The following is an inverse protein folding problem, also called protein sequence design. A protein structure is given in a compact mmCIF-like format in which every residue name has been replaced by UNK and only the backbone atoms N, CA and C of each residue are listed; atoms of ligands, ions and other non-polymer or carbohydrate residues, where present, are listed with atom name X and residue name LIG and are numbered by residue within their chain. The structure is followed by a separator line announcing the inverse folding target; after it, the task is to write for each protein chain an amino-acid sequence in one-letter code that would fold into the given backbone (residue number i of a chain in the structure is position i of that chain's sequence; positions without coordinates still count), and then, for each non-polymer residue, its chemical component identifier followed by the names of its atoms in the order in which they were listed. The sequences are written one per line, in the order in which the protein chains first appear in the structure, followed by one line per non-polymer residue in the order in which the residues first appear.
data_IF_645748007468
#
_entry.id   IF_645748007468
#
_cell.length_a   1.000
_cell.length_b   1.000
_cell.length_c   1.000
_cell.angle_alpha   90.00
_cell.angle_beta   90.00
_cell.angle_gamma   90.00
#
_symmetry.space_group_name_H-M   'P 1'
#
loop_
_entity.id
_entity.type
_entity.pdbx_description
1 polymer ?
#
# COMPACT_ATOMS: atom_id res chain seq x y z
N UNK A 1 7.49 6.54 -8.27
CA UNK A 1 6.75 6.27 -7.47
C UNK A 1 5.56 4.98 -7.87
N UNK A 2 5.33 4.35 -7.35
CA UNK A 2 4.37 3.19 -7.86
C UNK A 2 3.28 2.58 -7.02
N UNK A 3 2.30 2.05 -7.35
CA UNK A 3 1.45 1.30 -6.91
C UNK A 3 1.61 0.02 -6.23
N UNK A 4 0.93 -0.46 -4.77
CA UNK A 4 1.14 -1.90 -4.83
C UNK A 4 -0.33 -2.25 -4.31
N UNK A 5 -0.47 -3.57 -4.21
CA UNK A 5 -1.47 -4.22 -4.43
C UNK A 5 -0.95 -5.33 -3.23
N UNK A 6 -1.90 -4.96 -1.81
CA UNK A 6 -1.68 -6.58 -1.07
C UNK A 6 -0.23 -6.48 -0.05
N UNK A 7 0.28 -5.56 -0.73
CA UNK A 7 1.69 -5.29 0.51
C UNK A 7 1.86 -4.01 0.61
N UNK A 8 1.70 -3.42 2.01
CA UNK A 8 1.92 -2.06 2.37
C UNK A 8 3.42 -1.10 1.70
N UNK A 9 2.82 0.18 1.50
CA UNK A 9 4.08 0.77 1.10
C UNK A 9 5.02 1.23 2.77
N UNK A 10 5.77 1.71 2.65
CA UNK A 10 7.04 1.90 4.07
C UNK A 10 6.21 2.39 4.72
N UNK A 11 5.05 3.31 4.60
CA UNK A 11 4.61 4.52 5.63
C UNK A 11 3.38 3.57 6.93
N UNK A 12 2.60 2.71 5.68
CA UNK A 12 2.06 1.77 6.67
C UNK A 12 2.63 0.03 6.77
N UNK A 13 3.77 0.06 6.50
CA UNK A 13 4.28 -1.53 6.80
C UNK A 13 5.14 -0.93 7.91
N UNK A 14 5.74 0.54 8.75
CA UNK A 14 6.04 1.22 9.74
C UNK A 14 4.88 1.22 11.06
N UNK A 15 4.42 2.39 10.09
CA UNK A 15 3.62 3.05 11.35
C UNK A 15 1.96 3.18 12.02
N UNK A 16 1.33 1.92 10.94
CA UNK A 16 -0.02 1.95 10.39
C UNK A 16 -0.50 0.46 10.34
N UNK A 17 0.22 -0.35 10.19
CA UNK A 17 -0.09 -1.77 9.92
C UNK A 17 0.78 -2.67 10.87
N UNK A 18 1.95 -2.39 10.70
CA UNK A 18 3.20 -2.93 11.84
C UNK A 18 3.40 -4.59 10.75
N UNK A 19 3.28 -4.97 9.85
CA UNK A 19 3.05 -6.25 9.27
C UNK A 19 3.29 -5.32 7.66
N UNK A 20 3.98 -6.58 7.34
CA UNK A 20 4.60 -6.77 5.61
C UNK A 20 3.65 -7.58 4.95
N UNK A 21 1.96 -7.73 5.36
CA UNK A 21 1.37 -7.89 5.02
C UNK A 21 0.19 -7.07 4.48
N UNK A 22 -0.74 -6.47 3.84
CA UNK A 22 -1.88 -5.99 3.19
C UNK A 22 -2.72 -6.74 2.63
N UNK A 23 -3.03 -8.32 3.00
CA UNK A 23 -4.41 -9.02 2.67
C UNK A 23 -4.75 -9.94 3.57
N UNK A 24 -5.98 -10.48 3.75
CA UNK A 24 -6.54 -11.38 4.47
C UNK A 24 -7.05 -12.23 3.65
N UNK A 25 -7.34 -13.72 3.79
CA UNK A 25 -7.92 -14.53 3.73
C UNK A 25 -9.53 -14.33 3.80
N UNK A 26 -10.52 -14.92 3.37
CA UNK A 26 -11.42 -15.23 4.10
C UNK A 26 -11.47 -16.62 5.00
N UNK A 27 -12.52 -17.27 6.16
CA UNK A 27 -12.07 -18.49 6.29
C UNK A 27 -11.87 -19.74 5.85
N UNK A 28 -12.71 -19.70 4.78
CA UNK A 28 -13.27 -20.69 4.01
C UNK A 28 -12.06 -20.94 2.18
N UNK A 29 -11.27 -19.35 2.44
CA UNK A 29 -10.91 -19.58 1.18
C UNK A 29 -10.88 -19.03 -0.51
N UNK A 30 -12.09 -18.69 -0.04
CA UNK A 30 -13.08 -18.06 -1.36
C UNK A 30 -12.76 -16.88 -1.44
N UNK A 31 -12.22 -15.83 -0.56
CA UNK A 31 -11.93 -14.75 -1.05
C UNK A 31 -10.92 -13.89 -0.39
N UNK A 32 -10.11 -13.05 -0.85
CA UNK A 32 -9.20 -12.14 -0.23
C UNK A 32 -9.42 -10.79 -0.15
N UNK A 33 -9.29 -10.26 0.43
CA UNK A 33 -9.43 -8.56 1.03
C UNK A 33 -8.14 -8.30 0.51
N UNK A 34 -8.06 -6.99 -0.16
CA UNK A 34 -5.90 -6.22 -0.06
C UNK A 34 -6.49 -4.79 0.02
N UNK A 35 -5.46 -4.37 -0.08
CA UNK A 35 -4.97 -2.86 -0.13
C UNK A 35 -4.11 -2.55 -1.09
N UNK A 36 -5.11 -1.58 -1.78
CA UNK A 36 -3.81 -0.65 -3.13
C UNK A 36 -3.98 0.31 -2.16
N UNK A 37 -2.02 0.57 -2.33
CA UNK A 37 -1.36 1.99 -2.05
C UNK A 37 -1.45 2.31 -3.01
N UNK A 38 -1.49 3.49 -2.84
CA UNK A 38 -0.93 4.58 -4.08
C UNK A 38 -0.22 5.61 -3.72
N UNK A 39 1.23 5.76 -4.13
CA UNK A 39 2.50 6.44 -3.56
C UNK A 39 2.62 7.53 -4.59
N UNK A 40 1.50 7.44 -6.09
CA UNK A 40 2.07 8.33 -6.81
C UNK A 40 2.06 9.94 -6.79
N UNK A 41 2.04 10.32 -5.99
CA UNK A 41 1.99 11.91 -5.09
C UNK A 41 2.73 11.96 -4.18
N UNK A 42 3.17 11.05 -3.44
CA UNK A 42 3.75 11.09 -2.43
C UNK A 42 5.47 11.46 -2.41
N UNK A 43 5.44 12.46 -1.45
CA UNK A 43 7.30 12.93 -1.72
C UNK A 43 8.55 11.94 -1.62
N UNK A 44 9.56 11.75 -2.30
CA UNK A 44 10.30 10.74 -2.59
C UNK A 44 12.01 11.28 -1.61
N UNK A 45 12.08 10.58 -0.24
CA UNK A 45 13.14 10.44 -0.21
C UNK A 45 14.19 9.75 -0.35
N UNK A 46 15.64 10.56 -0.58
CA UNK A 46 16.64 10.36 -1.34
C UNK A 46 18.05 9.69 -0.01
N UNK A 47 18.71 9.02 -0.56
CA UNK A 47 20.13 8.33 0.45
C UNK A 47 21.21 7.32 -0.35
N UNK A 48 22.17 8.13 -0.12
CA UNK A 48 23.22 7.48 -0.78
C UNK A 48 23.01 5.70 0.11
N UNK A 49 23.46 5.06 -0.96
CA UNK A 49 23.71 3.85 -0.05
C UNK A 49 25.57 2.93 -0.21
N UNK A 50 26.61 3.16 -0.04
CA UNK A 50 27.94 2.79 -0.17
C UNK A 50 27.89 1.53 -0.89
N UNK A 51 27.37 0.12 0.19
CA UNK A 51 27.76 -0.77 -0.14
C UNK A 51 28.91 -1.37 -0.44
N UNK A 52 29.25 -2.37 -1.15
CA UNK A 52 30.91 -2.91 -1.15
C UNK A 52 31.13 -2.74 -2.80
N UNK A 53 30.11 -2.04 -3.63
CA UNK A 53 30.58 -1.98 -4.84
C UNK A 53 31.32 0.01 -5.20
N UNK A 54 32.04 -0.52 -6.48
CA UNK A 54 33.21 0.59 -6.54
C UNK A 54 32.43 2.11 -6.39
N UNK A 55 31.22 2.40 -6.45
CA UNK A 55 30.48 3.52 -6.83
C UNK A 55 29.14 3.49 -5.49
N UNK A 56 28.96 4.40 -4.93
CA UNK A 56 27.42 4.67 -4.11
C UNK A 56 26.42 4.54 -5.24
N UNK A 57 25.12 3.87 -4.63
CA UNK A 57 24.10 4.27 -5.39
C UNK A 57 23.10 4.39 -4.67
N UNK A 58 22.03 5.71 -5.02
CA UNK A 58 21.35 6.52 -4.55
C UNK A 58 19.82 5.09 -4.19
N UNK A 59 19.11 5.21 -3.15
CA UNK A 59 18.01 4.37 -2.85
C UNK A 59 17.22 5.47 -3.02
N UNK A 60 15.79 5.29 -3.39
CA UNK A 60 14.66 6.36 -3.38
C UNK A 60 13.59 5.39 -2.86
N UNK A 61 12.88 5.89 -2.07
CA UNK A 61 11.40 5.79 -1.29
C UNK A 61 10.45 6.54 -1.16
N UNK A 62 9.55 6.45 -1.33
CA UNK A 62 8.05 7.33 -0.62
C UNK A 62 8.06 7.07 0.35
N UNK A 63 7.90 8.57 0.75
CA UNK A 63 7.98 9.08 2.59
C UNK A 63 7.36 10.10 2.76
N UNK A 64 6.29 9.80 3.32
CA UNK A 64 5.21 11.17 3.62
C UNK A 64 5.89 11.81 4.96
N UNK A 65 6.74 13.03 4.66
CA UNK A 65 7.26 14.18 6.01
C UNK A 65 6.01 14.35 6.26
N UNK A 66 5.82 15.13 7.88
CA UNK A 66 4.73 15.83 8.14
C UNK A 66 4.43 17.24 7.77
N UNK A 67 3.06 16.83 7.34
CA UNK A 67 2.66 18.09 6.46
C UNK A 67 2.63 17.95 4.55
N UNK A 68 3.16 16.67 4.36
CA UNK A 68 3.35 16.58 3.02
C UNK A 68 2.18 15.15 2.60
N UNK A 69 1.97 15.02 1.39
CA UNK A 69 0.83 13.97 0.80
C UNK A 69 1.26 12.46 1.43
N UNK A 70 0.28 12.71 1.75
CA UNK A 70 0.19 11.04 2.31
C UNK A 70 -0.22 9.90 0.71
N UNK A 71 0.00 8.64 0.94
CA UNK A 71 -0.23 7.84 -0.01
C UNK A 71 -2.13 7.57 -0.03
N UNK A 72 -2.73 7.44 -0.81
CA UNK A 72 -3.71 7.59 -1.22
C UNK A 72 -4.27 6.09 -0.68
N UNK A 73 -5.44 5.41 -0.13
CA UNK A 73 -5.74 3.90 0.11
C UNK A 73 -7.23 3.21 -0.52
N UNK A 74 -7.26 2.26 -0.96
CA UNK A 74 -8.56 1.46 -1.55
C UNK A 74 -8.67 0.30 -1.20
N UNK A 75 -9.60 -0.30 -0.45
CA UNK A 75 -10.12 -1.33 -0.02
C UNK A 75 -10.46 -2.11 -1.28
N UNK A 76 -9.99 -3.54 -1.74
CA UNK A 76 -10.61 -4.52 -2.89
C UNK A 76 -11.07 -6.07 -1.87
N UNK A 77 -11.92 -6.52 -2.47
CA UNK A 77 -12.31 -8.18 -1.98
C UNK A 77 -11.95 -8.83 -3.13
N UNK A 78 -11.11 -9.63 -3.43
CA UNK A 78 -11.45 -10.59 -4.78
C UNK A 78 -12.16 -11.62 -4.85
N UNK A 79 -12.87 -12.81 -5.04
CA UNK A 79 -13.42 -13.48 -5.25
C UNK A 79 -12.34 -14.32 -5.96
N UNK A 80 -12.22 -15.69 -5.54
CA UNK A 80 -10.56 -16.45 -5.63
C UNK A 80 -10.86 -17.87 -5.56
N UNK A 81 -12.43 -18.28 -6.26
CA UNK A 81 -13.18 -19.85 -6.21
C UNK A 81 -12.38 -20.05 -7.57
N UNK A 82 -12.51 -19.76 -8.48
CA UNK A 82 -12.03 -19.87 -10.07
C UNK A 82 -10.88 -19.10 -10.29
N UNK A 83 -10.04 -19.94 -10.60
CA UNK A 83 -8.46 -18.95 -10.39
C UNK A 83 -8.92 -18.96 -12.56
N UNK A 84 -9.75 -18.86 -12.90
CA UNK A 84 -9.77 -18.44 -14.83
C UNK A 84 -11.11 -17.15 -14.55
N UNK A 85 -11.83 -17.10 -13.10
CA UNK A 85 -12.61 -16.39 -12.94
C UNK A 85 -12.95 -15.18 -12.02
N UNK A 86 -11.78 -14.56 -11.80
CA UNK A 86 -11.34 -13.65 -10.59
C UNK A 86 -12.39 -12.48 -10.99
N UNK A 87 -13.22 -11.90 -9.87
CA UNK A 87 -14.02 -10.84 -9.86
C UNK A 87 -13.14 -10.18 -8.81
N UNK A 88 -13.26 -8.47 -8.84
CA UNK A 88 -12.90 -7.78 -7.53
C UNK A 88 -13.96 -7.02 -7.42
N UNK A 89 -14.06 -6.75 -6.47
CA UNK A 89 -15.39 -5.22 -5.44
C UNK A 89 -14.06 -4.58 -4.85
N UNK A 90 -14.57 -3.18 -5.33
CA UNK A 90 -13.92 -1.82 -4.40
C UNK A 90 -14.62 -1.59 -3.39
N UNK A 91 -14.69 -1.72 -2.02
CA UNK A 91 -15.25 -1.77 -0.98
C UNK A 91 -15.44 -0.09 -0.72
N UNK A 92 -16.59 1.07 -1.06
CA UNK A 92 -16.65 2.25 -0.55
C UNK A 92 -16.27 3.03 0.73
N UNK A 93 -15.47 3.98 0.82
CA UNK A 93 -15.47 4.44 2.07
C UNK A 93 -16.59 4.89 2.94
N UNK A 94 -16.64 4.34 3.93
CA UNK A 94 -18.26 5.23 4.69
C UNK A 94 -17.88 6.57 5.36
N UNK A 95 -19.41 7.22 4.11
CA UNK A 95 -19.33 8.50 4.25
C UNK A 95 -18.93 9.21 5.84
N UNK A 96 -19.11 8.60 7.07
CA UNK A 96 -18.33 9.08 8.22
C UNK A 96 -17.30 9.31 8.00
N UNK A 97 -15.91 8.77 7.64
CA UNK A 97 -14.93 8.87 7.53
C UNK A 97 -14.34 9.54 5.84
N UNK A 98 -15.44 10.22 5.47
CA UNK A 98 -14.85 10.94 3.93
C UNK A 98 -14.60 12.32 4.47
N UNK A 99 -14.93 12.44 5.46
CA UNK A 99 -14.31 14.20 5.53
C UNK A 99 -13.28 14.10 7.40
N UNK A 100 -12.46 12.97 7.63
CA UNK A 100 -11.44 13.36 8.31
C UNK A 100 -9.69 13.51 7.64
N UNK A 101 -9.04 14.51 7.63
CA UNK A 101 -7.98 14.14 7.65
C UNK A 101 -7.07 13.66 7.71
N UNK A 102 -7.32 12.15 7.26
CA UNK A 102 -6.66 11.23 8.09
C UNK A 102 -6.15 10.37 6.53
N UNK A 103 -6.98 10.84 5.56
CA UNK A 103 -7.44 10.19 3.85
C UNK A 103 -6.88 11.42 3.06
#
# INVERSE_FOLDING_TARGET
NQIYNGIPDWVYEEDMLHDKHATWWSPNGTFIAYVQFNDTEVPVMEYSFYGEDQYPRTISIPYPKAGTKNPTIKVFIAKVDNPNAISTLQIPVPSLLSSSDYY
#
